data_IF_072406325383
#
_entry.id   IF_072406325383
#
_cell.length_a   1.000
_cell.length_b   1.000
_cell.length_c   1.000
_cell.angle_alpha   90.00
_cell.angle_beta   90.00
_cell.angle_gamma   90.00
#
_symmetry.space_group_name_H-M   'P 1'
#
loop_
_entity.id
_entity.type
_entity.pdbx_description
1 polymer ?
#
# COMPACT_ATOMS: atom_id res chain seq x y z
N UNK A 1 -2.69 26.28 2.05
CA UNK A 1 -1.46 26.05 3.93
C UNK A 1 -1.62 24.80 3.59
N UNK A 2 -0.44 23.73 3.78
CA UNK A 2 -0.28 22.39 4.38
C UNK A 2 -0.78 22.59 5.99
N UNK A 3 -1.83 21.62 5.72
CA UNK A 3 -2.07 21.15 7.40
C UNK A 3 -1.29 20.30 7.82
N UNK A 4 -1.37 21.18 9.02
CA UNK A 4 0.33 20.77 9.95
C UNK A 4 -0.20 19.47 10.49
N UNK A 5 0.34 18.21 9.85
CA UNK A 5 0.40 16.94 10.57
C UNK A 5 0.78 16.99 11.62
N UNK A 6 0.07 16.77 13.00
CA UNK A 6 0.32 16.56 14.65
C UNK A 6 -0.95 16.89 15.16
N UNK A 7 -1.19 17.21 16.33
CA UNK A 7 -2.23 16.97 17.51
C UNK A 7 -3.03 18.40 17.13
N UNK A 8 -4.31 18.23 16.66
CA UNK A 8 -4.97 19.08 16.77
C UNK A 8 -5.43 20.18 18.27
N UNK A 9 -5.49 21.45 18.16
CA UNK A 9 -6.16 21.96 19.50
C UNK A 9 -7.38 21.21 20.43
N UNK A 10 -7.77 20.73 21.04
CA UNK A 10 -8.60 20.19 21.82
C UNK A 10 -10.26 20.90 21.41
N UNK A 11 -10.98 20.19 20.32
CA UNK A 11 -11.93 20.91 19.33
C UNK A 11 -12.77 20.93 20.47
N UNK A 12 -14.10 22.13 20.48
CA UNK A 12 -14.91 22.92 21.77
C UNK A 12 -16.06 20.82 21.89
N UNK A 13 -16.63 20.77 22.31
CA UNK A 13 -17.61 19.70 22.88
C UNK A 13 -18.92 20.46 21.86
N UNK A 14 -19.35 19.65 20.99
CA UNK A 14 -20.54 19.78 20.08
C UNK A 14 -20.26 20.04 18.85
N UNK A 15 -18.69 19.63 18.48
CA UNK A 15 -18.69 21.01 16.67
C UNK A 15 -18.33 19.52 15.75
N UNK A 16 -18.42 19.48 14.61
CA UNK A 16 -17.90 18.59 13.56
C UNK A 16 -16.74 17.43 14.15
N UNK A 17 -15.59 18.28 14.67
CA UNK A 17 -14.16 18.20 14.75
C UNK A 17 -14.20 17.31 16.12
N UNK A 18 -14.80 17.74 17.11
CA UNK A 18 -15.14 17.10 18.04
C UNK A 18 -15.53 15.90 17.79
N UNK A 19 -16.57 15.32 17.05
CA UNK A 19 -16.82 14.20 17.00
C UNK A 19 -16.22 13.63 16.33
N UNK A 20 -15.70 14.13 15.31
CA UNK A 20 -14.29 13.45 14.87
C UNK A 20 -13.03 12.96 15.85
N UNK A 21 -13.11 13.90 15.98
CA UNK A 21 -11.85 13.56 17.86
C UNK A 21 -12.30 12.04 18.34
N UNK A 22 -13.46 12.14 18.51
CA UNK A 22 -14.09 11.06 19.50
C UNK A 22 -14.61 9.85 18.57
N UNK A 23 -14.54 9.77 17.59
CA UNK A 23 -14.64 8.61 16.28
C UNK A 23 -12.94 7.87 16.45
N UNK A 24 -12.32 9.29 16.34
CA UNK A 24 -10.37 8.27 16.18
C UNK A 24 -10.57 7.99 17.65
N UNK A 25 -10.52 8.69 18.71
CA UNK A 25 -10.40 7.73 19.84
C UNK A 25 -11.13 6.15 19.72
N UNK A 26 -12.24 6.65 20.02
CA UNK A 26 -13.40 4.76 19.76
C UNK A 26 -12.38 3.68 18.92
N UNK A 27 -11.84 4.12 17.97
CA UNK A 27 -11.18 3.52 16.77
C UNK A 27 -10.05 2.89 16.85
N UNK A 28 -9.04 3.66 17.77
CA UNK A 28 -8.27 3.39 18.18
C UNK A 28 -7.59 2.64 19.24
N UNK A 29 -8.77 2.66 20.33
CA UNK A 29 -9.14 1.59 21.02
C UNK A 29 -9.56 0.32 20.85
N UNK A 30 -10.46 0.44 19.61
CA UNK A 30 -10.63 -0.95 19.11
C UNK A 30 -9.22 -1.52 18.46
N UNK A 31 -8.06 -0.92 17.94
CA UNK A 31 -6.98 -1.75 17.87
C UNK A 31 -5.85 -1.50 18.66
N UNK A 32 -5.67 -0.78 19.80
CA UNK A 32 -5.71 -1.32 20.86
C UNK A 32 -6.41 -2.29 22.04
N UNK A 33 -7.17 -2.67 21.56
CA UNK A 33 -7.90 -3.88 22.32
C UNK A 33 -7.59 -4.95 21.64
N UNK A 34 -7.37 -5.02 20.42
CA UNK A 34 -7.15 -6.14 19.37
C UNK A 34 -5.79 -6.45 19.21
N UNK A 35 -4.28 -5.33 19.56
CA UNK A 35 -3.25 -6.02 19.89
C UNK A 35 -3.05 -6.38 21.31
N UNK A 36 -3.87 -6.21 22.35
CA UNK A 36 -3.96 -6.66 23.23
C UNK A 36 -4.26 -8.00 23.45
N UNK A 37 -5.75 -8.58 23.00
CA UNK A 37 -6.11 -9.57 22.66
C UNK A 37 -4.65 -10.67 21.77
N UNK A 38 -4.53 -10.25 20.93
CA UNK A 38 -3.70 -10.62 20.22
C UNK A 38 -2.45 -11.00 20.93
N UNK A 39 -1.42 -10.19 21.89
CA UNK A 39 -0.86 -9.89 22.81
C UNK A 39 -0.91 -11.32 23.86
N UNK A 40 -2.15 -11.42 24.01
CA UNK A 40 -2.36 -12.45 25.78
C UNK A 40 -2.83 -13.72 25.37
N UNK A 41 -2.94 -13.63 23.54
CA UNK A 41 -3.46 -15.05 22.97
C UNK A 41 -5.18 -15.22 23.51
N UNK A 42 -5.69 -14.48 23.92
CA UNK A 42 -7.03 -14.41 24.05
C UNK A 42 -8.23 -14.29 22.22
N UNK A 43 -7.48 -15.05 21.45
CA UNK A 43 -7.85 -14.78 20.58
C UNK A 43 -8.33 -16.69 19.83
N UNK A 44 -8.81 -16.60 19.11
CA UNK A 44 -9.32 -18.43 18.41
C UNK A 44 -9.44 -17.94 16.52
N UNK A 45 -9.42 -19.12 15.90
CA UNK A 45 -9.43 -18.93 14.65
C UNK A 45 -10.56 -20.29 14.16
N UNK A 46 -11.78 -19.56 13.99
CA UNK A 46 -12.96 -20.43 13.36
C UNK A 46 -12.88 -20.70 11.93
N UNK A 47 -13.38 -21.81 11.02
CA UNK A 47 -13.00 -21.84 9.51
C UNK A 47 -14.65 -21.27 9.50
N UNK A 48 -14.36 -20.36 8.45
CA UNK A 48 -15.59 -19.64 8.05
C UNK A 48 -16.46 -20.35 7.23
N UNK A 49 -17.75 -20.43 8.30
CA UNK A 49 -18.87 -20.74 7.01
C UNK A 49 -19.01 -20.28 5.75
N UNK A 50 -19.05 -20.43 4.96
CA UNK A 50 -19.44 -19.89 3.50
C UNK A 50 -18.03 -20.29 2.45
N UNK A 51 -19.16 -20.42 1.21
CA UNK A 51 -17.57 -20.09 0.17
C UNK A 51 -17.63 -18.62 -0.47
N UNK A 52 -16.82 -18.34 -0.61
CA UNK A 52 -16.57 -16.74 -0.90
C UNK A 52 -17.69 -16.23 -1.90
N UNK A 53 -18.27 -15.79 -1.06
CA UNK A 53 -19.61 -15.23 -1.77
C UNK A 53 -18.90 -13.89 -2.43
N UNK A 54 -19.39 -12.97 -3.34
CA UNK A 54 -19.41 -11.44 -3.86
C UNK A 54 -19.54 -10.87 -1.99
N UNK A 55 -19.05 -9.44 -2.04
CA UNK A 55 -19.43 -8.79 -0.47
C UNK A 55 -20.88 -8.22 -0.91
N UNK A 56 -21.29 -7.53 0.03
CA UNK A 56 -22.60 -6.55 0.32
C UNK A 56 -22.99 -5.71 -1.46
N UNK A 57 -21.93 -5.32 -2.10
CA UNK A 57 -21.82 -4.62 -3.22
C UNK A 57 -21.45 -5.27 -4.60
N UNK A 58 -21.69 -6.74 -4.27
CA UNK A 58 -21.55 -7.67 -5.57
C UNK A 58 -19.63 -8.14 -5.93
N UNK A 59 -19.10 -7.33 -5.17
CA UNK A 59 -17.53 -7.31 -5.10
C UNK A 59 -17.07 -8.89 -4.75
N UNK A 60 -16.33 -9.78 -5.66
CA UNK A 60 -15.54 -10.48 -5.39
C UNK A 60 -13.79 -10.47 -5.20
N UNK A 61 -13.49 -9.88 -4.20
CA UNK A 61 -12.44 -10.35 -3.84
C UNK A 61 -11.48 -11.18 -4.29
N UNK A 62 -10.57 -11.23 -5.63
CA UNK A 62 -10.01 -11.71 -6.81
C UNK A 62 -8.72 -12.54 -5.58
N UNK A 63 -8.16 -12.11 -4.65
CA UNK A 63 -7.35 -12.89 -3.94
C UNK A 63 -8.38 -13.91 -3.23
N UNK A 64 -9.51 -13.66 -2.50
CA UNK A 64 -10.45 -14.60 -2.20
C UNK A 64 -10.64 -15.87 -2.87
N UNK A 65 -11.02 -15.49 -3.98
CA UNK A 65 -11.49 -16.42 -5.47
C UNK A 65 -10.21 -17.06 -5.82
N UNK A 66 -8.81 -16.56 -5.65
CA UNK A 66 -7.76 -17.69 -5.76
C UNK A 66 -7.67 -18.53 -4.98
N UNK A 67 -7.97 -18.20 -3.73
CA UNK A 67 -7.77 -19.30 -2.26
C UNK A 67 -8.92 -20.17 -2.60
N UNK A 68 -10.13 -19.77 -3.08
CA UNK A 68 -11.28 -20.75 -2.67
C UNK A 68 -10.63 -21.66 -3.90
N UNK A 69 -10.59 -21.06 -4.87
CA UNK A 69 -9.90 -22.33 -6.36
C UNK A 69 -8.91 -23.20 -5.90
N UNK A 70 -7.79 -22.51 -5.02
CA UNK A 70 -7.02 -23.41 -4.25
C UNK A 70 -7.35 -24.31 -3.25
N UNK A 71 -8.61 -24.41 -2.57
CA UNK A 71 -9.56 -24.96 -1.85
C UNK A 71 -8.90 -24.64 -0.35
N UNK A 72 -8.24 -23.01 -0.44
CA UNK A 72 -7.81 -22.84 0.64
C UNK A 72 -8.86 -22.89 1.73
N UNK A 73 -8.92 -22.48 3.25
CA UNK A 73 -10.29 -22.70 4.08
C UNK A 73 -9.69 -21.16 4.48
N UNK A 74 -10.50 -19.88 4.86
CA UNK A 74 -10.87 -19.38 4.84
C UNK A 74 -11.09 -19.24 6.79
N UNK A 75 -10.33 -18.30 7.30
CA UNK A 75 -10.84 -18.30 9.09
C UNK A 75 -11.34 -16.67 9.54
N UNK A 76 -12.25 -17.02 10.43
CA UNK A 76 -12.57 -16.26 11.12
C UNK A 76 -12.01 -15.74 12.48
N UNK A 77 -11.45 -14.67 12.77
CA UNK A 77 -10.55 -14.44 14.02
C UNK A 77 -11.32 -13.80 15.29
N UNK A 78 -11.45 -15.02 16.56
CA UNK A 78 -12.95 -14.50 17.24
C UNK A 78 -12.11 -14.40 18.52
N UNK A 79 -12.62 -13.45 19.55
CA UNK A 79 -11.95 -13.16 20.63
C UNK A 79 -13.01 -13.27 22.08
N UNK A 80 -12.98 -14.52 22.17
CA UNK A 80 -14.55 -15.10 23.10
C UNK A 80 -14.03 -15.07 24.71
N UNK A 81 -12.27 -15.11 24.95
CA UNK A 81 -11.46 -14.75 26.14
C UNK A 81 -11.38 -13.52 26.64
N UNK A 82 -10.96 -12.50 25.92
CA UNK A 82 -11.19 -10.73 25.63
C UNK A 82 -12.21 -10.40 26.09
N UNK A 83 -12.23 -10.34 27.95
CA UNK A 83 -13.81 -9.48 28.28
C UNK A 83 -13.24 -8.33 28.57
N UNK A 84 -12.20 -7.60 28.49
CA UNK A 84 -11.66 -6.22 28.74
C UNK A 84 -11.95 -4.97 28.13
N UNK A 85 -12.77 -5.28 26.73
CA UNK A 85 -13.11 -4.66 25.75
C UNK A 85 -14.02 -5.61 24.82
N UNK A 86 -15.36 -5.67 23.93
CA UNK A 86 -15.40 -5.91 23.06
C UNK A 86 -15.55 -5.92 21.82
N UNK A 87 -14.76 -7.05 21.29
CA UNK A 87 -14.42 -6.85 20.21
C UNK A 87 -15.25 -7.69 19.21
N UNK A 88 -15.20 -7.33 18.41
CA UNK A 88 -16.08 -7.37 16.79
C UNK A 88 -14.91 -8.83 15.99
N UNK A 89 -15.64 -10.16 15.52
CA UNK A 89 -14.90 -11.07 14.65
C UNK A 89 -14.04 -10.30 14.06
N UNK A 90 -12.59 -10.81 13.65
CA UNK A 90 -12.31 -10.52 11.94
C UNK A 90 -12.50 -11.63 11.22
N UNK A 91 -13.48 -11.16 10.10
CA UNK A 91 -13.97 -12.32 9.10
C UNK A 91 -12.96 -12.40 7.98
N UNK A 92 -13.42 -13.32 7.28
CA UNK A 92 -12.51 -14.06 6.57
C UNK A 92 -11.24 -14.10 5.82
N UNK A 93 -10.74 -13.67 7.06
CA UNK A 93 -9.12 -13.84 6.91
C UNK A 93 -8.19 -15.02 6.44
N UNK A 94 -7.27 -15.05 5.76
CA UNK A 94 -6.80 -15.77 5.00
C UNK A 94 -5.26 -16.06 5.89
N UNK A 95 -5.23 -16.79 6.61
CA UNK A 95 -4.74 -17.10 7.75
C UNK A 95 -3.57 -18.85 7.65
N UNK A 96 -2.27 -18.56 6.84
CA UNK A 96 -1.68 -19.57 6.83
C UNK A 96 -0.53 -19.98 7.90
N UNK A 97 -1.18 -21.24 8.94
CA UNK A 97 -0.35 -21.41 9.33
C UNK A 97 0.41 -22.57 9.55
N UNK A 98 1.64 -23.28 9.37
CA UNK A 98 2.17 -24.32 9.08
C UNK A 98 1.95 -25.51 10.77
N UNK A 99 1.37 -26.60 10.49
CA UNK A 99 1.41 -27.73 11.77
C UNK A 99 2.41 -27.57 12.73
N UNK A 100 3.48 -26.70 12.59
CA UNK A 100 4.36 -26.50 13.72
C UNK A 100 4.36 -24.98 14.29
N UNK A 101 3.50 -24.74 13.93
CA UNK A 101 3.07 -23.04 14.27
C UNK A 101 4.42 -22.19 14.07
N UNK A 102 5.05 -22.43 12.96
CA UNK A 102 6.41 -21.66 12.78
C UNK A 102 5.72 -21.01 11.22
N UNK A 103 6.43 -19.78 10.80
CA UNK A 103 6.20 -19.26 9.81
C UNK A 103 7.74 -19.10 9.47
N UNK A 104 7.60 -19.16 7.90
CA UNK A 104 8.91 -19.14 7.57
C UNK A 104 9.46 -17.89 7.23
N UNK A 105 10.94 -17.77 7.56
CA UNK A 105 12.04 -16.05 7.60
C UNK A 105 11.52 -15.60 6.59
N UNK A 106 11.14 -16.44 5.57
CA UNK A 106 10.98 -15.39 3.92
C UNK A 106 9.40 -14.64 4.22
N UNK A 107 8.73 -15.27 4.49
CA UNK A 107 7.43 -14.69 4.59
C UNK A 107 7.60 -13.86 5.79
N UNK A 108 8.07 -13.78 6.82
CA UNK A 108 7.92 -12.81 7.66
C UNK A 108 8.59 -11.39 7.17
N UNK A 109 9.68 -11.94 6.83
CA UNK A 109 10.40 -10.58 5.66
C UNK A 109 9.67 -9.82 4.76
N UNK A 110 8.76 -10.18 3.78
CA UNK A 110 7.20 -10.11 2.87
C UNK A 110 6.46 -9.29 3.79
N UNK A 111 6.35 -9.86 4.92
CA UNK A 111 4.90 -9.24 5.33
C UNK A 111 5.54 -8.34 6.12
N UNK A 112 6.25 -8.21 6.72
CA UNK A 112 6.71 -6.96 7.36
C UNK A 112 7.42 -5.66 6.00
N UNK A 113 7.93 -6.20 5.03
CA UNK A 113 7.82 -5.67 3.89
C UNK A 113 6.91 -5.00 3.12
N UNK A 114 5.28 -5.70 3.64
CA UNK A 114 3.93 -5.18 3.05
C UNK A 114 3.97 -3.98 4.18
N UNK A 115 4.16 -3.86 5.48
CA UNK A 115 3.82 -3.17 6.00
C UNK A 115 5.08 -1.54 5.78
N UNK A 116 5.62 -2.03 5.70
CA UNK A 116 7.38 -0.89 5.75
C UNK A 116 6.89 -0.18 4.14
N UNK A 117 6.27 -0.84 3.23
CA UNK A 117 5.98 -0.40 1.59
C UNK A 117 4.19 0.17 2.00
N UNK A 118 3.24 -0.20 3.50
CA UNK A 118 2.30 0.85 3.17
C UNK A 118 1.96 1.62 4.16
N UNK A 119 1.86 3.35 3.15
CA UNK A 119 1.09 4.29 4.12
C UNK A 119 1.06 4.44 5.50
N UNK A 120 -0.34 3.92 5.52
CA UNK A 120 -1.26 3.64 7.02
C UNK A 120 -0.46 3.16 7.89
N UNK A 121 0.48 1.57 7.51
CA UNK A 121 0.70 1.15 8.75
C UNK A 121 2.09 2.02 9.01
N UNK A 122 3.15 2.46 8.46
CA UNK A 122 3.69 3.18 8.39
C UNK A 122 4.00 4.48 9.46
N UNK A 123 2.67 5.30 8.97
CA UNK A 123 1.84 6.43 9.65
C UNK A 123 1.35 6.26 11.12
N UNK A 124 0.88 5.31 11.21
CA UNK A 124 0.02 4.65 12.35
C UNK A 124 0.39 3.85 13.26
N UNK A 125 1.89 3.41 12.76
CA UNK A 125 2.51 2.29 13.27
C UNK A 125 1.69 0.90 13.92
N UNK A 126 2.00 0.50 14.70
CA UNK A 126 1.62 -1.51 15.16
C UNK A 126 0.29 -1.19 15.54
N UNK A 127 -0.56 -0.21 15.61
CA UNK A 127 -1.72 -0.18 15.35
C UNK A 127 -2.76 -0.14 14.25
N UNK A 128 -1.56 0.54 13.28
CA UNK A 128 -2.87 0.06 11.82
C UNK A 128 -1.86 -1.49 11.58
N UNK A 129 -1.55 -1.65 11.84
CA UNK A 129 -0.80 -2.98 11.46
C UNK A 129 -2.33 -4.35 11.81
N UNK A 130 -3.16 -4.24 13.20
CA UNK A 130 -4.22 -4.80 13.69
C UNK A 130 -5.26 -4.62 12.91
N UNK A 131 -5.36 -3.90 11.90
CA UNK A 131 -6.61 -3.64 11.04
C UNK A 131 -6.77 -4.74 9.98
N UNK A 132 -8.63 -4.94 9.99
CA UNK A 132 -9.47 -6.03 9.39
C UNK A 132 -8.52 -6.33 7.92
N UNK A 133 -7.79 -5.40 7.10
CA UNK A 133 -7.52 -5.56 5.96
C UNK A 133 -5.71 -5.54 5.79
N UNK A 134 -5.14 -5.47 7.17
CA UNK A 134 -3.55 -5.96 7.66
C UNK A 134 -3.43 -7.85 7.99
N UNK A 135 -4.88 -7.93 7.98
CA UNK A 135 -5.25 -9.07 9.11
C UNK A 135 -4.00 -10.17 8.89
N UNK A 136 -4.52 -10.70 7.21
CA UNK A 136 -3.60 -11.90 6.94
C UNK A 136 -2.17 -11.72 6.81
N UNK A 137 -1.49 -10.71 7.19
CA UNK A 137 0.06 -10.52 7.58
C UNK A 137 0.25 -10.28 8.93
N UNK A 138 -0.70 -9.61 9.87
CA UNK A 138 -0.39 -9.65 10.98
C UNK A 138 -0.43 -10.80 11.89
N UNK A 139 -1.87 -11.13 12.10
CA UNK A 139 -1.75 -12.60 12.60
C UNK A 139 -1.23 -13.79 12.57
N UNK A 140 -0.27 -14.12 11.44
CA UNK A 140 0.85 -15.02 11.44
C UNK A 140 1.98 -14.59 12.11
N UNK A 141 2.22 -13.42 12.04
CA UNK A 141 3.38 -13.01 12.73
C UNK A 141 3.25 -12.88 14.60
N UNK A 142 2.08 -12.42 14.87
CA UNK A 142 1.51 -12.41 15.88
C UNK A 142 1.46 -14.13 16.63
N UNK A 143 1.21 -15.12 15.69
CA UNK A 143 1.04 -16.54 16.17
C UNK A 143 2.86 -16.93 16.09
N UNK A 144 3.43 -16.70 15.41
CA UNK A 144 4.79 -16.43 15.01
C UNK A 144 5.80 -16.43 16.28
N UNK A 145 4.99 -15.51 16.66
CA UNK A 145 5.23 -14.63 18.49
C UNK A 145 5.29 -15.69 19.78
N UNK A 146 3.96 -16.26 19.72
CA UNK A 146 3.53 -16.96 20.70
C UNK A 146 4.12 -18.58 20.95
N UNK A 147 4.50 -18.74 19.24
CA UNK A 147 5.59 -19.85 19.66
C UNK A 147 7.09 -19.85 19.71
N UNK A 148 7.51 -19.23 19.12
CA UNK A 148 8.55 -19.03 19.69
C UNK A 148 9.58 -17.47 19.90
N UNK A 149 8.53 -16.52 20.57
CA UNK A 149 8.88 -15.40 21.21
C UNK A 149 9.63 -14.07 19.97
N UNK A 150 9.28 -14.83 18.71
CA UNK A 150 9.84 -13.57 17.36
C UNK A 150 8.65 -13.48 16.46
N UNK A 151 9.16 -12.20 16.14
CA UNK A 151 7.90 -11.31 15.37
C UNK A 151 8.92 -11.50 13.55
N UNK A 152 10.31 -11.74 13.88
CA UNK A 152 10.74 -11.42 12.11
C UNK A 152 11.54 -10.14 12.53
N UNK A 153 10.66 -8.83 13.26
CA UNK A 153 11.15 -7.74 13.40
C UNK A 153 11.42 -7.57 15.47
N UNK A 154 12.92 -6.88 15.43
CA UNK A 154 13.11 -6.86 16.68
C UNK A 154 12.76 -5.83 17.88
N UNK A 155 12.12 -4.57 17.07
CA UNK A 155 11.64 -3.61 17.61
C UNK A 155 9.82 -4.09 17.60
N UNK A 156 9.43 -5.13 17.08
CA UNK A 156 8.17 -5.13 17.62
C UNK A 156 8.27 -6.44 18.54
N UNK A 157 9.42 -7.27 18.82
CA UNK A 157 10.09 -8.11 20.02
C UNK A 157 10.01 -7.06 21.05
N UNK A 158 10.67 -6.52 21.03
CA UNK A 158 11.04 -5.33 22.00
C UNK A 158 9.68 -4.84 22.67
N UNK A 159 8.81 -4.06 21.93
CA UNK A 159 7.79 -3.41 21.92
C UNK A 159 6.65 -4.56 22.62
N UNK A 160 6.61 -5.62 22.12
CA UNK A 160 5.54 -6.72 22.41
C UNK A 160 5.84 -7.61 24.07
N UNK A 161 7.33 -7.10 24.63
CA UNK A 161 7.91 -7.56 25.67
C UNK A 161 7.49 -6.42 26.76
N UNK A 162 7.83 -5.95 26.50
CA UNK A 162 7.64 -4.87 27.22
C UNK A 162 6.18 -4.30 27.49
N UNK A 163 5.21 -4.18 26.65
CA UNK A 163 4.12 -4.05 26.45
C UNK A 163 3.50 -5.25 27.73
N UNK A 164 4.11 -6.83 27.43
CA UNK A 164 2.99 -7.60 28.23
C UNK A 164 3.71 -7.50 30.00
N UNK A 165 5.58 -7.09 30.11
CA UNK A 165 5.73 -6.83 31.45
C UNK A 165 5.17 -5.74 31.90
N UNK A 166 4.89 -4.45 31.68
CA UNK A 166 4.10 -3.61 32.27
C UNK A 166 2.83 -3.16 32.38
N UNK A 167 1.70 -4.31 31.76
CA UNK A 167 0.59 -3.91 31.77
C UNK A 167 -0.51 -3.78 30.55
N UNK A 168 0.38 -3.69 29.59
CA UNK A 168 -0.24 -2.84 28.30
C UNK A 168 -0.45 -1.27 28.48
N UNK A 169 0.70 -0.75 28.82
CA UNK A 169 0.87 1.12 28.91
C UNK A 169 0.33 1.48 27.55
N UNK A 170 -0.79 2.49 27.44
CA UNK A 170 -0.88 2.76 25.99
C UNK A 170 -0.37 3.94 25.64
N UNK A 171 1.19 4.81 26.56
CA UNK A 171 1.76 5.65 26.44
C UNK A 171 3.13 5.21 25.75
N UNK A 172 3.34 3.81 25.35
CA UNK A 172 4.38 3.51 24.76
C UNK A 172 4.23 2.96 23.45
N UNK A 173 2.43 3.01 23.19
CA UNK A 173 1.99 2.79 21.66
C UNK A 173 2.44 4.21 20.67
N UNK A 174 2.97 4.09 19.27
CA UNK A 174 2.47 5.29 18.64
C UNK A 174 1.11 5.72 18.16
N UNK A 175 0.25 6.70 18.75
CA UNK A 175 -0.91 7.24 17.76
C UNK A 175 -1.25 6.62 16.41
N UNK A 176 -2.33 6.19 16.56
CA UNK A 176 -2.09 5.82 14.97
C UNK A 176 -2.65 6.96 13.99
N UNK A 177 -3.16 7.86 14.46
CA UNK A 177 -3.49 9.38 13.70
C UNK A 177 -2.52 10.80 13.38
N UNK A 178 -1.66 10.41 14.71
CA UNK A 178 -0.78 12.00 14.17
C UNK A 178 0.30 12.00 13.69
N UNK A 179 0.72 11.13 13.26
CA UNK A 179 1.50 10.89 11.48
C UNK A 179 0.44 10.99 10.30
N UNK A 180 -0.49 11.27 10.68
CA UNK A 180 -1.75 10.97 9.34
C UNK A 180 -1.83 12.39 9.03
N UNK A 181 -2.19 12.87 7.72
CA UNK A 181 -2.61 14.04 6.84
C UNK A 181 -3.65 14.27 8.10
N UNK A 182 -4.56 13.83 8.35
CA UNK A 182 -6.03 14.04 9.26
C UNK A 182 -4.95 14.94 10.82
N UNK A 183 -4.07 14.25 11.41
CA UNK A 183 -3.78 14.30 12.15
C UNK A 183 -4.32 13.55 13.45
N UNK A 184 -4.01 13.96 14.65
CA UNK A 184 -4.71 13.36 16.20
C UNK A 184 -5.32 14.48 16.65
N UNK A 185 -6.87 14.24 16.42
CA UNK A 185 -7.71 15.26 17.03
C UNK A 185 -8.67 15.06 18.56
N UNK A 186 -8.10 14.17 19.40
CA UNK A 186 -8.33 13.68 20.39
C UNK A 186 -6.70 14.37 21.40
N UNK A 187 -7.14 15.30 21.75
CA UNK A 187 -5.86 15.93 23.08
C UNK A 187 -5.96 15.03 24.19
N UNK A 188 -6.61 14.40 24.66
CA UNK A 188 -6.33 13.45 25.68
C UNK A 188 -5.99 12.47 25.25
N UNK A 189 -5.27 12.26 23.96
CA UNK A 189 -5.12 10.78 23.31
C UNK A 189 -3.89 10.39 24.06
N UNK A 190 -4.63 8.92 24.68
CA UNK A 190 -3.30 8.33 25.65
C UNK A 190 -2.17 7.53 24.96
N UNK A 191 -2.13 8.04 23.74
CA UNK A 191 -0.77 7.21 23.05
C UNK A 191 -0.13 7.97 22.53
N UNK A 192 1.13 7.99 22.44
CA UNK A 192 2.27 8.42 21.86
C UNK A 192 2.57 9.34 20.80
N UNK A 193 2.64 10.60 21.18
CA UNK A 193 3.12 11.53 19.97
C UNK A 193 4.48 12.15 20.22
N UNK A 194 5.01 11.39 19.14
CA UNK A 194 6.66 11.73 18.89
C UNK A 194 6.72 12.12 17.67
N UNK A 195 6.39 13.68 17.36
CA UNK A 195 6.41 15.02 16.28
C UNK A 195 7.60 14.41 15.18
N UNK A 196 9.14 13.77 15.72
CA UNK A 196 10.61 13.46 15.20
C UNK A 196 10.38 12.13 14.36
N UNK A 197 9.37 11.40 15.43
CA UNK A 197 9.51 9.95 14.80
C UNK A 197 8.38 10.03 13.08
N UNK A 198 7.68 10.68 13.63
CA UNK A 198 7.00 11.42 12.27
C UNK A 198 7.44 11.62 11.02
N UNK A 199 7.80 13.24 11.66
CA UNK A 199 8.88 14.24 10.71
C UNK A 199 9.66 12.91 10.28
N UNK A 200 10.23 12.54 10.65
CA UNK A 200 11.58 11.23 9.80
C UNK A 200 10.83 10.20 9.16
N UNK A 201 9.76 9.36 9.69
CA UNK A 201 8.64 8.47 8.48
C UNK A 201 8.52 9.32 7.31
N UNK A 202 7.93 10.62 7.88
CA UNK A 202 6.87 11.54 6.41
C UNK A 202 8.24 11.47 5.69
N UNK A 203 9.50 11.70 5.70
CA UNK A 203 10.69 12.24 4.63
C UNK A 203 11.44 11.53 4.70
N UNK A 204 11.41 10.24 5.01
CA UNK A 204 11.40 8.76 4.13
C UNK A 204 10.07 8.20 3.43
N UNK A 205 8.68 8.28 3.51
CA UNK A 205 7.69 8.39 2.29
C UNK A 205 8.46 9.19 1.30
N UNK A 206 8.74 10.15 1.59
CA UNK A 206 8.63 11.73 0.33
C UNK A 206 10.02 11.20 -0.27
N UNK A 207 10.98 10.85 0.30
CA UNK A 207 12.28 10.10 -0.24
C UNK A 207 12.15 9.32 -1.17
N UNK A 208 10.99 8.24 -0.88
CA UNK A 208 10.57 6.77 -1.67
C UNK A 208 9.69 7.13 -2.95
N UNK A 209 9.14 8.20 -2.36
CA UNK A 209 8.18 9.21 -3.74
C UNK A 209 8.85 9.51 -4.82
N UNK A 210 10.06 10.49 -4.47
CA UNK A 210 11.07 11.25 -5.05
C UNK A 210 11.84 10.25 -6.14
N UNK A 211 12.21 8.83 -5.74
CA UNK A 211 12.91 7.47 -6.48
C UNK A 211 12.17 7.17 -7.60
N UNK A 212 10.91 7.29 -7.17
CA UNK A 212 10.29 6.66 -8.37
C UNK A 212 9.96 8.00 -9.58
N UNK A 213 10.48 9.25 -9.50
CA UNK A 213 10.78 9.75 -10.38
C UNK A 213 11.72 9.69 -11.44
N UNK A 214 12.86 8.89 -10.72
CA UNK A 214 14.20 8.91 -11.07
C UNK A 214 14.13 7.82 -12.36
N UNK A 215 12.72 7.23 -13.22
CA UNK A 215 12.55 6.68 -14.23
C UNK A 215 13.02 7.57 -15.51
N UNK A 216 13.72 8.42 -15.57
CA UNK A 216 15.11 8.73 -16.52
C UNK A 216 15.76 8.42 -16.95
N UNK A 217 16.44 6.68 -16.16
CA UNK A 217 17.09 5.79 -16.37
C UNK A 217 15.89 4.56 -17.08
N UNK A 218 15.11 4.34 -16.66
CA UNK A 218 14.36 2.81 -17.05
C UNK A 218 12.90 3.15 -17.40
N UNK A 219 12.38 2.48 -18.30
CA UNK A 219 10.41 2.68 -18.66
C UNK A 219 9.84 2.03 -17.41
N UNK A 220 9.07 2.33 -16.96
CA UNK A 220 8.56 1.38 -15.70
C UNK A 220 7.70 0.15 -16.62
N UNK A 221 7.30 -0.85 -15.83
CA UNK A 221 6.83 -2.21 -16.28
C UNK A 221 6.06 -1.70 -17.65
N UNK A 222 4.46 -0.95 -16.99
CA UNK A 222 3.45 -0.86 -17.37
C UNK A 222 3.75 0.08 -19.14
N UNK A 223 5.07 0.97 -19.04
CA UNK A 223 5.33 1.66 -20.36
C UNK A 223 6.17 0.61 -20.82
N UNK A 224 6.88 0.06 -20.61
CA UNK A 224 7.71 -1.43 -21.44
C UNK A 224 6.39 -1.95 -22.25
N UNK A 225 5.27 -2.72 -21.33
CA UNK A 225 4.21 -3.70 -21.64
C UNK A 225 3.76 -3.02 -22.75
N UNK A 226 3.05 -2.10 -22.53
CA UNK A 226 2.61 -0.62 -23.93
C UNK A 226 3.16 -0.34 -24.45
N UNK A 227 4.40 -0.16 -24.72
CA UNK A 227 5.78 -0.34 -26.10
C UNK A 227 5.58 -1.53 -26.95
N UNK A 228 5.60 -2.33 -25.94
CA UNK A 228 5.23 -3.89 -26.71
C UNK A 228 4.32 -4.36 -27.17
N UNK A 229 2.91 -3.92 -27.13
CA UNK A 229 1.86 -4.07 -27.83
C UNK A 229 1.71 -3.15 -28.85
N UNK A 230 2.30 -2.08 -28.38
CA UNK A 230 2.10 -1.08 -30.08
C UNK A 230 2.86 -2.12 -31.10
N UNK A 231 4.17 -2.42 -30.75
CA UNK A 231 4.90 -2.64 -31.69
C UNK A 231 4.22 -3.75 -32.38
N UNK A 232 3.75 -4.76 -31.01
CA UNK A 232 3.30 -6.45 -31.63
C UNK A 232 2.18 -5.64 -32.68
N UNK A 233 1.03 -4.82 -32.19
CA UNK A 233 -0.19 -4.22 -33.44
C UNK A 233 0.39 -4.26 -34.50
N UNK A 234 1.74 -2.97 -34.65
CA UNK A 234 2.27 -2.57 -35.96
C UNK A 234 2.75 -3.63 -36.68
N UNK A 235 3.12 -4.89 -36.01
CA UNK A 235 3.86 -5.62 -37.41
C UNK A 235 3.33 -6.68 -37.27
N UNK A 236 2.09 -7.33 -36.40
CA UNK A 236 1.20 -8.84 -37.05
C UNK A 236 0.12 -8.20 -37.12
N UNK A 237 -0.82 -6.73 -37.05
CA UNK A 237 -2.35 -6.31 -37.62
C UNK A 237 -2.87 -7.35 -36.19
N UNK A 238 -4.21 -7.08 -36.80
CA UNK A 238 -5.28 -6.88 -35.48
C UNK A 238 -6.00 -8.82 -35.25
N UNK A 239 -4.92 -9.86 -36.26
CA UNK A 239 -5.64 -11.12 -35.74
C UNK A 239 -4.16 -12.42 -36.24
N UNK A 240 -3.33 -12.25 -35.85
CA UNK A 240 -2.37 -12.39 -35.98
C UNK A 240 -2.29 -14.20 -35.68
N UNK A 241 -1.48 -15.30 -36.54
CA UNK A 241 -1.21 -16.81 -35.97
C UNK A 241 -0.63 -17.12 -34.38
N UNK A 242 -0.91 -17.63 -33.55
CA UNK A 242 -0.11 -17.97 -32.10
C UNK A 242 1.76 -17.77 -33.14
N UNK A 243 1.72 -18.29 -33.76
CA UNK A 243 3.66 -18.36 -34.25
C UNK A 243 4.12 -17.18 -34.66
N UNK A 244 3.19 -16.63 -35.22
CA UNK A 244 3.42 -14.92 -35.53
C UNK A 244 3.60 -14.21 -34.75
N UNK A 245 2.70 -14.01 -33.58
CA UNK A 245 2.73 -13.67 -32.65
C UNK A 245 3.90 -13.66 -31.48
N UNK A 246 4.26 -15.03 -31.84
CA UNK A 246 5.41 -15.46 -30.51
C UNK A 246 6.57 -14.76 -31.49
N UNK A 247 6.62 -15.42 -32.59
CA UNK A 247 8.02 -15.04 -33.16
C UNK A 247 8.32 -13.23 -33.02
N UNK A 248 6.78 -12.43 -33.40
CA UNK A 248 6.99 -11.16 -33.38
C UNK A 248 7.57 -10.40 -32.31
N UNK A 249 7.04 -10.94 -30.79
CA UNK A 249 6.99 -11.59 -29.42
C UNK A 249 8.51 -11.20 -29.14
N UNK A 250 9.44 -12.24 -29.49
CA UNK A 250 10.24 -12.38 -29.33
C UNK A 250 12.02 -11.15 -30.38
N UNK A 251 11.30 -11.33 -31.15
CA UNK A 251 12.52 -9.74 -31.79
C UNK A 251 12.05 -8.82 -31.12
N UNK A 252 10.40 -8.18 -30.64
CA UNK A 252 10.13 -6.80 -29.61
C UNK A 252 10.42 -7.12 -28.80
N UNK A 253 11.09 -8.02 -27.88
CA UNK A 253 11.63 -8.22 -26.56
C UNK A 253 12.88 -7.65 -26.82
N UNK A 254 13.64 -8.02 -27.58
CA UNK A 254 15.17 -7.61 -28.12
C UNK A 254 14.94 -6.39 -28.52
N UNK A 255 14.41 -5.89 -29.20
CA UNK A 255 13.92 -4.33 -29.70
C UNK A 255 14.01 -3.12 -28.37
N UNK A 256 13.27 -3.58 -27.84
CA UNK A 256 12.87 -2.91 -26.24
C UNK A 256 14.13 -2.65 -25.46
N UNK A 257 15.05 -3.29 -25.68
CA UNK A 257 16.23 -3.93 -24.54
C UNK A 257 16.93 -2.76 -24.99
N UNK A 258 17.56 -1.82 -23.45
CA UNK A 258 17.90 -0.92 -23.90
C UNK A 258 17.00 0.35 -24.06
N UNK A 259 15.99 0.53 -23.76
CA UNK A 259 15.26 1.84 -24.12
C UNK A 259 15.01 2.14 -22.45
N UNK A 260 15.41 3.39 -22.70
CA UNK A 260 15.35 4.32 -21.28
C UNK A 260 14.27 5.37 -21.23
N UNK A 261 13.47 5.16 -21.84
CA UNK A 261 11.96 6.12 -21.72
C UNK A 261 11.59 6.47 -23.16
N UNK A 262 9.98 6.39 -23.13
CA UNK A 262 8.93 6.49 -24.17
C UNK A 262 8.35 7.85 -24.11
N UNK A 263 8.01 8.77 -25.36
CA UNK A 263 7.34 9.78 -26.12
C UNK A 263 6.39 8.89 -24.97
N UNK A 264 5.52 9.78 -24.10
CA UNK A 264 4.23 9.58 -23.22
C UNK A 264 2.83 9.53 -24.30
N UNK A 265 2.82 10.10 -25.32
CA UNK A 265 1.40 10.17 -26.35
C UNK A 265 1.62 8.19 -26.71
N UNK A 266 0.57 7.48 -26.13
CA UNK A 266 0.22 6.30 -26.45
C UNK A 266 0.57 5.75 -28.24
N UNK A 267 -0.15 6.49 -28.67
CA UNK A 267 0.00 5.86 -30.13
C UNK A 267 1.30 6.16 -30.62
N UNK A 268 2.27 6.91 -30.13
CA UNK A 268 3.85 6.97 -30.77
C UNK A 268 5.03 5.93 -30.27
N UNK A 269 4.89 6.25 -29.02
CA UNK A 269 6.16 5.92 -27.89
C UNK A 269 7.30 5.63 -28.49
N UNK A 270 7.68 6.68 -28.79
CA UNK A 270 9.10 6.20 -29.97
C UNK A 270 10.26 6.33 -28.42
N UNK A 271 11.03 5.91 -28.43
CA UNK A 271 11.58 5.58 -27.25
C UNK A 271 12.86 6.41 -27.32
N UNK A 272 14.03 6.52 -25.90
CA UNK A 272 15.10 7.49 -25.81
C UNK A 272 16.10 6.01 -25.52
N UNK A 273 17.46 5.53 -26.76
CA UNK A 273 17.40 4.52 -26.12
C UNK A 273 19.35 4.60 -25.65
N UNK A 274 19.91 3.75 -25.12
CA UNK A 274 21.16 3.54 -24.55
C UNK A 274 21.99 3.68 -25.29
N UNK A 275 21.88 4.09 -26.40
CA UNK A 275 22.91 4.53 -27.92
C UNK A 275 23.01 5.99 -27.76
N UNK A 276 21.81 6.40 -27.40
CA UNK A 276 21.35 7.84 -27.52
C UNK A 276 21.92 8.29 -26.46
N UNK A 277 23.18 9.32 -26.79
CA UNK A 277 24.02 10.30 -25.59
C UNK A 277 22.63 11.66 -24.64
N UNK A 278 22.21 12.57 -25.49
CA UNK A 278 21.16 13.12 -25.30
C UNK A 278 19.69 12.31 -25.75
N UNK A 279 18.89 12.81 -25.19
CA UNK A 279 17.32 12.75 -24.67
C UNK A 279 17.20 13.20 -26.28
N UNK A 280 16.54 12.53 -27.36
CA UNK A 280 15.64 13.06 -28.30
C UNK A 280 14.28 13.58 -28.12
N UNK A 281 13.57 13.69 -26.90
CA UNK A 281 12.25 13.85 -26.28
C UNK A 281 12.83 15.14 -25.17
N UNK A 282 11.38 15.92 -25.60
CA UNK A 282 11.32 17.09 -24.36
C UNK A 282 10.63 16.74 -23.28
N UNK A 283 10.77 17.70 -22.34
CA UNK A 283 9.96 17.40 -21.29
C UNK A 283 8.97 18.23 -21.51
N UNK A 284 7.74 17.77 -20.70
CA UNK A 284 6.59 19.18 -20.56
C UNK A 284 7.07 20.32 -19.96
N UNK A 285 6.83 21.56 -20.21
CA UNK A 285 7.30 22.83 -19.40
C UNK A 285 6.99 22.80 -18.24
N UNK A 286 6.07 22.05 -17.44
CA UNK A 286 4.65 22.29 -16.10
C UNK A 286 5.55 21.44 -15.74
N UNK A 287 5.34 19.93 -15.60
CA UNK A 287 5.24 18.77 -14.91
C UNK A 287 7.01 18.16 -14.83
N UNK A 288 8.13 18.77 -16.36
CA UNK A 288 9.14 18.17 -15.98
C UNK A 288 9.32 16.63 -16.15
N UNK A 289 8.75 16.13 -15.84
CA UNK A 289 9.35 14.68 -15.68
C UNK A 289 8.13 13.90 -17.01
N UNK A 290 7.17 14.25 -17.65
CA UNK A 290 6.42 13.53 -18.97
C UNK A 290 7.06 14.06 -20.08
N UNK A 291 7.75 13.09 -20.82
CA UNK A 291 8.74 13.36 -21.94
C UNK A 291 7.88 13.45 -23.41
N UNK A 292 8.43 13.97 -24.65
CA UNK A 292 7.62 13.84 -25.54
C UNK A 292 8.33 13.81 -26.87
N UNK A 293 8.53 13.03 -28.23
CA UNK A 293 9.71 13.63 -29.11
C UNK A 293 8.71 14.94 -29.91
N UNK A 294 7.35 15.52 -29.97
CA UNK A 294 7.59 16.77 -30.43
C UNK A 294 6.12 17.47 -29.85
N UNK A 295 5.82 18.37 -29.68
CA UNK A 295 4.64 19.61 -29.56
C UNK A 295 3.58 18.87 -29.43
N UNK A 296 3.41 18.32 -31.02
CA UNK A 296 2.46 17.77 -32.00
C UNK A 296 2.19 16.24 -30.95
N UNK A 297 2.87 15.28 -30.43
CA UNK A 297 2.27 14.07 -29.84
C UNK A 297 2.14 15.05 -28.20
N UNK A 298 2.42 15.96 -27.40
CA UNK A 298 1.94 16.40 -26.50
C UNK A 298 0.51 17.14 -26.52
N UNK A 299 0.35 17.37 -27.35
CA UNK A 299 -0.77 18.32 -27.99
C UNK A 299 -2.02 17.02 -28.08
N UNK A 300 -1.44 16.10 -28.42
CA UNK A 300 -2.64 14.80 -28.98
C UNK A 300 -3.15 13.91 -27.74
N UNK A 301 -1.55 13.87 -26.82
CA UNK A 301 -1.51 13.53 -25.51
C UNK A 301 -2.51 13.96 -24.03
N UNK A 302 -2.45 15.74 -24.34
CA UNK A 302 -2.93 16.28 -23.52
C UNK A 302 -3.96 16.05 -22.53
N UNK A 303 -5.32 15.51 -23.36
CA UNK A 303 -6.60 15.53 -22.44
C UNK A 303 -6.53 14.03 -21.48
N UNK A 304 -5.27 13.29 -21.40
CA UNK A 304 -5.15 11.90 -20.60
C UNK A 304 -3.80 12.56 -19.41
N UNK A 305 -2.59 13.04 -20.47
CA UNK A 305 -1.93 13.64 -19.08
C UNK A 305 -2.42 14.78 -18.45
N UNK A 306 -3.53 15.67 -18.53
CA UNK A 306 -3.87 16.69 -17.43
C UNK A 306 -4.97 16.08 -16.42
N UNK A 307 -5.33 14.92 -16.85
CA UNK A 307 -6.30 14.22 -16.09
C UNK A 307 -5.52 13.25 -14.96
N UNK A 308 -4.29 12.67 -15.23
CA UNK A 308 -3.41 12.88 -14.05
C UNK A 308 -2.60 14.17 -13.88
N UNK A 309 -2.55 14.69 -12.97
CA UNK A 309 -1.90 16.03 -12.35
C UNK A 309 -0.85 16.29 -13.13
N UNK A 310 -0.49 17.44 -14.20
CA UNK A 310 0.22 17.78 -14.26
C UNK A 310 0.68 18.90 -13.63
N UNK A 311 1.95 18.78 -12.65
CA UNK A 311 2.36 19.44 -11.77
C UNK A 311 3.96 19.10 -11.25
N UNK A 312 4.64 20.10 -10.88
CA UNK A 312 5.48 20.11 -10.03
C UNK A 312 5.74 18.49 -9.82
N UNK A 313 7.31 17.87 -9.24
CA UNK A 313 7.81 16.60 -8.91
C UNK A 313 7.02 16.73 -7.64
N UNK A 314 7.84 18.28 -6.67
CA UNK A 314 7.42 18.11 -5.48
C UNK A 314 6.04 18.48 -4.83
N UNK A 315 5.25 18.79 -5.92
CA UNK A 315 3.97 19.18 -5.58
C UNK A 315 3.31 17.99 -5.55
N UNK A 316 3.57 16.59 -6.42
CA UNK A 316 2.92 15.56 -6.47
C UNK A 316 3.26 14.69 -5.29
N UNK A 317 4.18 15.01 -4.88
CA UNK A 317 5.09 13.67 -4.08
C UNK A 317 4.22 14.35 -3.12
N UNK A 318 3.93 15.62 -2.42
CA UNK A 318 3.32 15.71 -1.13
C UNK A 318 1.68 15.31 -0.90
N UNK A 319 1.42 15.44 -2.40
CA UNK A 319 -0.32 15.09 -2.28
C UNK A 319 -0.50 13.42 -2.28
N UNK A 320 -0.54 13.24 -1.09
CA UNK A 320 -1.01 12.13 -0.56
C UNK A 320 -2.06 11.03 -1.38
N UNK A 321 -3.04 11.78 -1.41
CA UNK A 321 -4.24 10.87 -2.27
C UNK A 321 -3.94 10.90 -3.37
N UNK A 322 -2.70 10.92 -4.32
CA UNK A 322 -2.11 10.78 -5.82
C UNK A 322 -0.92 9.03 -5.16
N UNK A 323 -1.35 8.90 -4.19
CA UNK A 323 -0.15 7.42 -4.24
C UNK A 323 -1.45 6.37 -3.65
N UNK A 324 -0.94 5.05 -3.93
CA UNK A 324 -1.69 3.98 -3.38
C UNK A 324 -0.97 3.51 -2.00
N UNK A 325 -1.64 2.82 -1.34
CA UNK A 325 -1.06 2.33 0.44
C UNK A 325 0.22 1.80 -0.06
N UNK A 326 0.52 1.34 -1.22
CA UNK A 326 1.84 0.80 -1.16
C UNK A 326 2.92 1.83 -1.79
N UNK A 327 2.35 2.81 -1.75
CA UNK A 327 3.42 4.03 -2.44
C UNK A 327 3.95 3.93 -3.57
N UNK A 328 2.98 3.42 -4.27
CA UNK A 328 3.11 3.82 -5.99
C UNK A 328 1.85 4.71 -5.80
N UNK A 329 2.41 5.76 -7.15
CA UNK A 329 1.39 6.41 -7.66
C UNK A 329 0.38 6.05 -8.62
N UNK A 330 -1.03 6.47 -8.16
CA UNK A 330 -2.35 5.92 -8.81
C UNK A 330 -2.30 5.95 -9.89
N UNK A 331 -2.81 4.80 -10.88
CA UNK A 331 -2.51 5.05 -12.53
C UNK A 331 -1.11 4.77 -12.80
N UNK A 332 -0.23 4.23 -12.56
CA UNK A 332 0.95 3.56 -12.59
C UNK A 332 1.10 2.46 -11.81
N UNK A 333 0.38 1.60 -11.48
CA UNK A 333 0.17 0.37 -10.76
C UNK A 333 0.81 -0.72 -12.40
N UNK A 334 1.06 -1.87 -12.17
CA UNK A 334 0.90 -3.00 -13.04
C UNK A 334 -0.48 -3.69 -12.99
N UNK A 335 -1.12 -3.76 -12.04
CA UNK A 335 -2.76 -4.40 -12.20
C UNK A 335 -3.36 -3.16 -11.48
N UNK A 336 -4.23 -2.67 -12.00
CA UNK A 336 -4.88 -1.67 -11.81
C UNK A 336 -5.94 -2.27 -10.63
N UNK A 337 -5.43 -1.88 -9.35
CA UNK A 337 -6.12 -2.15 -8.38
C UNK A 337 -7.23 -1.34 -7.57
N UNK A 338 -8.59 -1.75 -8.18
CA UNK A 338 -9.49 -0.32 -7.48
C UNK A 338 -9.31 -0.09 -5.81
N UNK A 339 -8.44 0.25 -5.40
CA UNK A 339 -8.09 1.10 -4.23
C UNK A 339 -9.42 2.24 -3.65
N UNK A 340 -10.02 2.33 -4.62
CA UNK A 340 -11.67 3.14 -4.37
C UNK A 340 -12.61 2.88 -4.42
N UNK A 341 -12.91 1.93 -3.14
CA UNK A 341 -14.72 1.80 -3.06
C UNK A 341 -14.74 0.95 -1.54
N UNK A 342 -13.43 0.90 -0.35
CA UNK A 342 -12.94 0.54 0.75
C UNK A 342 -13.86 1.25 1.93
#
# INVERSE_FOLDING_TARGET
MSSTRGVHENPKPGTSDFEFGQKQAAQQLIYYHTLCAALQKKFSFVVSKGIAGPDADGNVDSAITLAVLAHRPLSDIIFPEYTEFALDSIQRVKVEIRPDGLVHREDLKIWHSIFKSNLETREGGILSCTQANQAREFWPIVYNYHTCGKTGNADWDELFDKLKSEGYPKDIIPCRYYGTEAGCWDGQCPFVHNSDAVSSTREAILNARRKTFDYKRKPIPQQSAARIRLLLDRQTGPNPSFEEREAAMAKIRKQVKGDRAYCANPECMEPWTENQPTSPLKNCARCKFTLYCSSECQRKDWKRHKAEPCAPIEELIQKDGLWNPVGTRKGTEYIKTDWGNC
#
